data_IF_271809233878
#
_entry.id   IF_271809233878
#
_cell.length_a   1.000
_cell.length_b   1.000
_cell.length_c   1.000
_cell.angle_alpha   90.00
_cell.angle_beta   90.00
_cell.angle_gamma   90.00
#
_symmetry.space_group_name_H-M   'P 1'
#
loop_
_entity.id
_entity.type
_entity.pdbx_description
1 polymer ?
#
# COMPACT_ATOMS: atom_id res chain seq x y z
N UNK A 1 -0.07 -1.20 15.88
CA UNK A 1 -0.50 -0.20 14.45
C UNK A 1 0.57 -0.23 13.73
N UNK A 2 0.04 -1.16 12.46
CA UNK A 2 0.98 -1.12 11.64
C UNK A 2 0.79 -0.12 10.28
N UNK A 3 -0.36 0.34 10.18
CA UNK A 3 -1.05 1.43 8.98
C UNK A 3 -0.04 2.11 9.27
N UNK A 4 0.43 3.05 9.92
CA UNK A 4 0.85 4.49 9.63
C UNK A 4 2.12 4.05 9.45
N UNK A 5 3.10 3.17 9.41
CA UNK A 5 4.40 2.62 8.93
C UNK A 5 4.11 1.98 6.88
N UNK A 6 2.72 2.02 7.52
CA UNK A 6 2.26 1.21 5.73
C UNK A 6 1.96 2.28 4.79
N UNK A 7 1.64 3.63 5.53
CA UNK A 7 1.80 5.03 4.39
C UNK A 7 2.36 5.73 4.59
N UNK A 8 4.26 5.92 5.35
CA UNK A 8 4.93 6.48 5.84
C UNK A 8 6.12 5.96 3.96
N UNK A 9 6.08 4.21 4.52
CA UNK A 9 6.47 3.73 3.02
C UNK A 9 6.44 4.05 1.98
N UNK A 10 4.76 4.07 1.79
CA UNK A 10 3.70 4.15 0.47
C UNK A 10 4.40 5.71 -0.10
N UNK A 11 4.16 6.27 0.75
CA UNK A 11 5.29 7.65 0.21
C UNK A 11 6.63 8.10 0.13
N UNK A 12 7.34 7.35 1.04
CA UNK A 12 8.90 6.80 0.18
C UNK A 12 9.03 6.33 -0.92
N UNK A 13 7.95 5.26 -1.37
CA UNK A 13 8.26 4.91 -2.12
C UNK A 13 7.64 5.69 -3.31
N UNK A 14 6.75 6.16 -3.29
CA UNK A 14 6.48 7.20 -4.69
C UNK A 14 7.69 8.21 -5.01
N UNK A 15 8.40 8.66 -4.02
CA UNK A 15 9.56 10.21 -4.17
C UNK A 15 10.41 8.86 -5.06
N UNK A 16 10.40 7.54 -5.24
CA UNK A 16 11.08 6.58 -6.37
C UNK A 16 10.75 5.70 -7.43
N UNK A 17 9.19 6.18 -7.68
CA UNK A 17 8.28 6.04 -8.58
C UNK A 17 9.40 6.22 -10.57
N UNK A 18 9.80 5.70 -11.14
CA UNK A 18 10.50 5.87 -12.15
C UNK A 18 8.93 5.90 -13.27
N UNK A 19 8.38 7.17 -13.88
CA UNK A 19 7.24 6.86 -14.88
C UNK A 19 8.07 5.95 -16.77
N UNK A 20 7.28 5.33 -16.83
CA UNK A 20 7.94 4.16 -18.15
C UNK A 20 9.00 3.88 -17.78
N UNK A 21 9.55 3.20 -17.14
CA UNK A 21 10.46 2.46 -16.64
C UNK A 21 10.45 0.92 -17.16
N UNK A 22 9.28 0.91 -17.50
CA UNK A 22 9.16 -1.07 -18.11
C UNK A 22 9.40 -0.71 -19.72
N UNK A 23 9.24 0.55 -20.21
CA UNK A 23 8.92 0.66 -21.66
C UNK A 23 10.97 1.50 -21.78
N UNK A 24 11.48 1.81 -21.00
CA UNK A 24 13.21 1.92 -21.17
C UNK A 24 13.77 0.36 -21.50
N UNK A 25 14.57 0.19 -22.57
CA UNK A 25 15.03 -0.72 -23.23
C UNK A 25 16.74 -0.97 -22.11
N UNK A 26 16.37 -1.86 -21.18
CA UNK A 26 17.96 -2.67 -20.84
C UNK A 26 19.53 -2.24 -20.83
N UNK A 27 19.80 -2.25 -21.82
CA UNK A 27 20.64 -1.32 -22.63
C UNK A 27 21.28 0.16 -22.43
N UNK A 28 19.69 0.57 -22.01
CA UNK A 28 19.28 2.21 -21.93
C UNK A 28 18.88 2.89 -20.61
N UNK A 29 18.93 1.33 -19.50
CA UNK A 29 19.06 1.53 -17.85
C UNK A 29 19.60 2.97 -17.36
N UNK A 30 19.98 3.97 -16.90
CA UNK A 30 21.04 4.78 -16.41
C UNK A 30 20.92 4.03 -14.82
N UNK A 31 22.10 4.26 -14.60
CA UNK A 31 22.56 3.64 -12.93
C UNK A 31 21.00 3.88 -11.63
N UNK A 32 20.83 5.41 -11.94
CA UNK A 32 20.10 6.61 -11.11
C UNK A 32 18.84 5.83 -11.43
N UNK A 33 18.42 5.14 -12.32
CA UNK A 33 17.17 4.79 -12.30
C UNK A 33 16.86 3.00 -12.73
N UNK A 34 17.90 2.61 -12.27
CA UNK A 34 17.61 1.16 -11.67
C UNK A 34 18.01 1.44 -10.12
N UNK A 35 18.87 2.19 -9.02
CA UNK A 35 18.77 2.53 -8.13
C UNK A 35 16.93 2.81 -7.31
N UNK A 36 16.74 3.79 -8.33
CA UNK A 36 15.47 4.16 -7.93
C UNK A 36 14.19 3.27 -7.98
N UNK A 37 14.46 1.94 -9.00
CA UNK A 37 13.25 1.34 -9.11
C UNK A 37 13.55 0.10 -7.58
N UNK A 38 14.99 -0.16 -7.63
CA UNK A 38 14.97 -0.98 -6.43
C UNK A 38 14.46 -0.29 -5.39
N UNK A 39 14.58 1.04 -4.42
CA UNK A 39 14.13 1.66 -3.94
C UNK A 39 12.70 1.66 -4.00
N UNK A 40 12.02 2.00 -5.24
CA UNK A 40 10.47 1.90 -5.46
C UNK A 40 10.23 0.27 -5.34
N UNK A 41 10.41 -0.25 -5.40
CA UNK A 41 10.32 -1.83 -4.96
C UNK A 41 10.48 -2.15 -3.69
N UNK A 42 11.50 -1.55 -3.15
CA UNK A 42 12.41 -2.31 -1.47
C UNK A 42 10.72 -1.35 -0.68
N UNK A 43 10.78 0.08 -0.36
CA UNK A 43 9.64 0.53 -0.03
C UNK A 43 8.63 0.22 -0.52
N UNK A 44 7.86 0.56 -1.61
CA UNK A 44 6.61 -0.72 -1.94
C UNK A 44 6.19 -1.84 -1.43
N UNK A 45 6.95 -2.84 -0.94
CA UNK A 45 6.71 -3.92 -0.53
C UNK A 45 6.83 -4.05 0.84
N UNK A 46 7.75 -2.95 1.49
CA UNK A 46 7.70 -3.01 2.75
C UNK A 46 6.67 -2.59 3.19
N UNK A 47 5.80 -1.43 2.37
CA UNK A 47 4.61 -0.68 2.98
C UNK A 47 3.39 -1.42 2.38
N UNK A 48 3.03 -2.47 1.61
CA UNK A 48 2.85 -3.88 1.63
C UNK A 48 2.18 -4.55 2.80
N UNK A 49 3.59 -5.42 3.13
CA UNK A 49 3.85 -6.23 4.12
C UNK A 49 3.56 -5.65 5.38
N UNK A 50 3.72 -3.91 5.90
CA UNK A 50 2.95 -3.38 6.87
C UNK A 50 1.10 -3.32 6.94
N UNK A 51 0.81 -3.30 5.98
CA UNK A 51 -0.29 -2.92 5.34
C UNK A 51 -0.92 -4.29 5.08
N UNK A 52 -0.50 -5.49 5.41
CA UNK A 52 -1.11 -6.98 5.64
C UNK A 52 -0.76 -7.17 6.72
N UNK A 53 0.16 -7.14 7.73
CA UNK A 53 -0.02 -7.20 9.17
C UNK A 53 -0.66 -6.23 10.18
N UNK A 54 -1.24 -5.02 10.01
CA UNK A 54 -1.99 -4.08 10.09
C UNK A 54 -3.40 -5.10 9.54
N UNK A 55 -3.87 -5.11 8.81
CA UNK A 55 -4.93 -5.87 8.67
C UNK A 55 -5.57 -7.27 9.69
N UNK A 56 -4.00 -7.99 9.62
CA UNK A 56 -4.60 -9.17 10.72
C UNK A 56 -4.18 -8.55 11.92
N UNK A 57 -3.91 -7.63 12.88
CA UNK A 57 -3.42 -7.23 14.41
C UNK A 57 -4.29 -6.06 14.41
N UNK A 58 -4.60 -5.51 13.53
CA UNK A 58 -6.06 -4.34 14.02
C UNK A 58 -6.65 -3.84 13.00
N UNK A 59 -7.97 -4.45 12.41
CA UNK A 59 -8.42 -4.46 11.14
C UNK A 59 -8.81 -2.95 10.92
N UNK A 60 -8.82 -2.43 9.95
CA UNK A 60 -8.84 -1.22 9.70
C UNK A 60 -10.25 -1.29 8.78
N UNK A 61 -10.74 0.08 8.94
CA UNK A 61 -11.90 0.55 8.22
C UNK A 61 -12.60 0.12 7.03
N UNK A 62 -12.61 -1.19 6.83
CA UNK A 62 -14.11 -1.75 6.46
C UNK A 62 -14.20 -3.25 7.36
N UNK A 63 -12.76 -3.71 7.69
CA UNK A 63 -13.06 -5.15 8.69
C UNK A 63 -13.36 -4.94 10.12
N UNK A 64 -13.18 -4.07 10.58
CA UNK A 64 -13.26 -3.20 12.38
C UNK A 64 -14.74 -3.56 12.32
N UNK A 65 -15.19 -4.47 13.61
CA UNK A 65 -16.70 -5.19 14.28
C UNK A 65 -17.50 -3.35 14.11
N UNK A 66 -16.65 -2.03 14.67
CA UNK A 66 -17.30 -1.10 14.87
C UNK A 66 -17.81 -0.12 13.87
N UNK A 67 -16.46 -0.59 12.87
CA UNK A 67 -16.98 -0.07 11.52
C UNK A 67 -18.28 -0.41 10.86
N UNK A 68 -18.22 -2.07 10.57
CA UNK A 68 -19.14 -2.81 9.84
C UNK A 68 -20.56 -2.27 10.74
N UNK A 69 -20.97 -1.75 12.04
CA UNK A 69 -22.12 -1.54 12.96
C UNK A 69 -22.18 -0.12 12.62
N UNK A 70 -21.63 0.36 12.30
CA UNK A 70 -21.82 2.09 11.89
C UNK A 70 -22.34 1.98 10.77
N UNK A 71 -21.64 1.13 9.49
CA UNK A 71 -21.92 1.12 7.59
C UNK A 71 -23.31 0.28 8.14
N UNK A 72 -23.64 -0.65 8.46
CA UNK A 72 -24.93 -1.48 9.25
C UNK A 72 -25.70 -0.61 9.13
N UNK A 73 -25.74 0.37 10.33
CA UNK A 73 -27.02 1.61 10.74
C UNK A 73 -27.34 2.50 10.06
N UNK A 74 -25.91 2.80 8.83
CA UNK A 74 -26.10 3.77 7.84
C UNK A 74 -26.77 3.08 6.69
N UNK A 75 -26.97 2.17 6.56
CA UNK A 75 -27.95 1.39 5.75
C UNK A 75 -26.70 0.62 3.99
N UNK A 76 -25.56 1.30 4.19
CA UNK A 76 -24.61 1.15 3.22
C UNK A 76 -24.11 -0.32 3.47
N UNK A 77 -24.50 -1.31 3.98
CA UNK A 77 -23.93 -2.79 3.52
C UNK A 77 -25.31 -3.26 3.75
N UNK A 78 -25.22 -4.40 3.19
CA UNK A 78 -26.58 -5.58 2.68
C UNK A 78 -26.79 -6.03 3.94
N UNK A 79 -28.01 -6.22 4.13
CA UNK A 79 -28.34 -7.06 5.31
C UNK A 79 -27.89 -8.98 5.25
N UNK A 80 -27.26 -9.10 5.59
CA UNK A 80 -26.90 -10.55 5.75
C UNK A 80 -28.09 -11.67 6.18
N UNK A 81 -28.99 -11.63 5.40
CA UNK A 81 -30.01 -12.47 5.70
C UNK A 81 -30.30 -13.93 6.63
#
# INVERSE_FOLDING_TARGET
MYLGPAFIFAAFASLFFVPGFLDIPLAHLTFRQVVSQLLFLGFGTIAIAALARSIEFDPVWPWKPSFRRVMGKLGFLPRAE
#
